data_IF_582628576633
#
_entry.id   IF_582628576633
#
_cell.length_a   1.000
_cell.length_b   1.000
_cell.length_c   1.000
_cell.angle_alpha   90.00
_cell.angle_beta   90.00
_cell.angle_gamma   90.00
#
_symmetry.space_group_name_H-M   'P 1'
#
loop_
_entity.id
_entity.type
_entity.pdbx_description
1 polymer ?
#
# COMPACT_ATOMS: atom_id res chain seq x y z
N UNK A 1 12.64 2.30 21.78
CA UNK A 1 11.91 2.10 20.90
C UNK A 1 12.43 0.72 20.31
N UNK A 2 12.05 -0.26 20.34
CA UNK A 2 12.53 -1.62 19.62
C UNK A 2 11.86 -1.76 18.87
N UNK A 3 13.07 -1.92 17.89
CA UNK A 3 13.08 -2.65 16.40
C UNK A 3 11.90 -4.05 16.79
N UNK A 4 10.50 -4.19 16.61
CA UNK A 4 9.58 -5.64 16.39
C UNK A 4 10.43 -5.72 15.23
N UNK A 5 11.12 -6.71 14.94
CA UNK A 5 11.39 -7.39 14.30
C UNK A 5 10.25 -8.85 14.23
N UNK A 6 9.57 -8.84 13.28
CA UNK A 6 8.69 -10.25 13.62
C UNK A 6 9.12 -11.33 14.19
N UNK A 7 7.99 -12.30 14.84
CA UNK A 7 8.80 -12.97 16.11
C UNK A 7 9.55 -13.51 15.19
N UNK A 8 10.90 -14.36 16.30
CA UNK A 8 12.09 -15.31 16.25
C UNK A 8 11.43 -16.49 16.23
N UNK A 9 10.16 -17.25 16.80
CA UNK A 9 9.41 -18.00 16.99
C UNK A 9 9.08 -19.29 15.77
N UNK A 10 9.97 -18.73 14.66
CA UNK A 10 9.90 -20.04 13.09
C UNK A 10 10.65 -20.84 14.14
N UNK A 11 10.11 -22.62 13.92
CA UNK A 11 11.23 -23.82 14.28
C UNK A 11 12.32 -23.80 12.77
N UNK A 12 13.31 -24.61 13.58
CA UNK A 12 14.30 -25.15 12.25
C UNK A 12 13.50 -25.25 10.83
N UNK A 13 12.32 -26.35 11.17
CA UNK A 13 12.27 -27.03 9.92
C UNK A 13 10.96 -25.97 9.61
N UNK A 14 10.37 -24.90 10.11
CA UNK A 14 9.53 -23.83 9.06
C UNK A 14 10.51 -22.83 8.66
N UNK A 15 11.34 -22.25 9.53
CA UNK A 15 12.91 -21.46 7.88
C UNK A 15 13.17 -22.04 6.95
N UNK A 16 13.40 -23.82 6.99
CA UNK A 16 13.74 -24.28 5.48
C UNK A 16 12.87 -24.74 5.09
N UNK A 17 11.40 -24.85 5.01
CA UNK A 17 10.05 -24.47 4.52
C UNK A 17 10.19 -23.44 3.64
N UNK A 18 10.25 -21.76 4.62
CA UNK A 18 10.31 -20.93 4.09
C UNK A 18 10.89 -20.25 3.21
N UNK A 19 12.40 -20.99 3.19
CA UNK A 19 13.40 -20.81 2.64
C UNK A 19 13.19 -21.53 0.99
N UNK A 20 12.74 -23.06 1.02
CA UNK A 20 12.67 -23.62 -0.09
C UNK A 20 11.56 -23.02 -1.06
N UNK A 21 10.44 -22.35 -0.24
CA UNK A 21 9.03 -21.22 -0.71
C UNK A 21 10.10 -19.95 -1.48
N UNK A 22 10.91 -19.76 -1.08
CA UNK A 22 11.76 -18.66 -1.57
C UNK A 22 12.54 -19.11 -2.68
N UNK A 23 12.98 -20.32 -2.72
CA UNK A 23 13.68 -20.72 -4.03
C UNK A 23 13.16 -21.05 -5.13
N UNK A 24 11.93 -21.69 -4.42
CA UNK A 24 11.02 -21.69 -6.22
C UNK A 24 10.36 -20.35 -6.66
N UNK A 25 9.82 -19.35 -5.98
CA UNK A 25 9.41 -18.26 -6.27
C UNK A 25 10.22 -17.46 -6.81
N UNK A 26 11.80 -17.41 -6.66
CA UNK A 26 12.83 -16.80 -7.77
C UNK A 26 13.26 -18.13 -8.52
N UNK A 27 13.46 -19.16 -8.60
CA UNK A 27 13.27 -20.27 -10.33
C UNK A 27 11.52 -19.53 -11.39
N UNK A 28 10.28 -19.36 -10.58
CA UNK A 28 9.81 -18.74 -11.73
C UNK A 28 9.90 -17.77 -12.12
N UNK A 29 10.62 -16.64 -11.32
CA UNK A 29 10.74 -15.48 -11.81
C UNK A 29 11.90 -15.27 -12.98
N UNK A 30 12.84 -16.13 -12.40
CA UNK A 30 13.86 -16.27 -13.50
C UNK A 30 13.37 -17.38 -14.91
N UNK A 31 12.33 -18.08 -15.07
CA UNK A 31 11.65 -19.08 -16.24
C UNK A 31 10.32 -17.99 -16.94
N UNK A 32 10.08 -17.14 -15.44
CA UNK A 32 8.76 -16.52 -16.76
C UNK A 32 8.74 -14.69 -16.32
N UNK A 33 9.15 -14.31 -17.24
CA UNK A 33 9.13 -12.56 -17.58
C UNK A 33 7.63 -11.67 -16.85
N UNK A 34 6.72 -12.59 -17.10
CA UNK A 34 5.04 -12.12 -16.64
C UNK A 34 4.79 -12.28 -15.26
N UNK A 35 5.84 -12.88 -14.09
CA UNK A 35 5.72 -12.55 -12.60
C UNK A 35 5.13 -11.57 -12.58
N UNK A 36 4.07 -11.34 -11.73
CA UNK A 36 3.64 -10.16 -10.66
C UNK A 36 3.35 -10.48 -9.16
N UNK A 37 3.46 -9.59 -8.48
CA UNK A 37 3.05 -9.10 -7.43
C UNK A 37 2.13 -8.49 -7.30
N UNK A 38 0.61 -8.58 -6.82
CA UNK A 38 -0.66 -7.61 -7.04
C UNK A 38 -0.62 -7.13 -5.04
N UNK A 39 -0.45 -6.39 -4.73
CA UNK A 39 -0.96 -5.91 -3.21
C UNK A 39 -2.52 -5.39 -3.54
N UNK A 40 -3.22 -6.19 -3.15
CA UNK A 40 -5.01 -5.56 -3.53
C UNK A 40 -5.24 -5.83 -1.92
N UNK A 41 -7.16 -5.36 -1.59
CA UNK A 41 -7.70 -6.18 -0.59
C UNK A 41 -8.42 -7.51 -1.17
N UNK A 42 -8.37 -8.21 0.15
CA UNK A 42 -9.18 -9.05 0.17
C UNK A 42 -11.13 -8.89 -0.18
N UNK A 43 -11.26 -9.37 -1.20
CA UNK A 43 -12.58 -8.70 -1.12
C UNK A 43 -13.58 -9.73 -0.91
N UNK A 44 -15.18 -8.77 -0.99
CA UNK A 44 -15.61 -10.29 0.26
C UNK A 44 -16.15 -11.50 -0.71
N UNK A 45 -16.03 -12.20 0.18
CA UNK A 45 -16.86 -13.92 0.12
C UNK A 45 -17.42 -14.34 1.34
N UNK A 46 -18.23 -15.22 1.18
CA UNK A 46 -19.06 -15.78 1.99
C UNK A 46 -18.36 -17.07 2.93
N UNK A 47 -17.73 -17.01 2.42
CA UNK A 47 -16.14 -18.48 2.81
C UNK A 47 -15.24 -17.95 3.93
N UNK A 48 -14.66 -18.58 4.46
CA UNK A 48 -13.78 -18.44 5.63
C UNK A 48 -12.72 -17.95 5.06
N UNK A 49 -12.39 -17.38 3.67
CA UNK A 49 -11.32 -16.45 2.64
C UNK A 49 -10.08 -18.41 2.39
N UNK A 50 -8.99 -17.29 1.50
CA UNK A 50 -8.24 -18.26 1.08
C UNK A 50 -7.16 -18.68 1.93
N UNK A 51 -6.29 -19.70 2.06
CA UNK A 51 -5.36 -20.06 2.72
C UNK A 51 -4.08 -19.17 2.25
N UNK A 52 -3.15 -18.98 3.19
CA UNK A 52 -2.07 -18.87 2.90
C UNK A 52 -1.32 -19.67 2.49
N UNK A 53 -0.58 -19.29 1.42
CA UNK A 53 0.40 -20.07 0.95
C UNK A 53 2.21 -20.23 1.56
N UNK A 54 2.32 -19.24 2.79
CA UNK A 54 3.68 -19.26 3.15
C UNK A 54 3.01 -20.56 4.12
N UNK A 55 4.58 -21.90 3.67
CA UNK A 55 4.29 -23.51 4.67
C UNK A 55 4.34 -23.00 6.06
N UNK A 56 5.02 -22.33 6.60
CA UNK A 56 4.90 -22.23 7.72
C UNK A 56 3.66 -21.35 8.50
N UNK A 57 2.69 -20.46 7.64
CA UNK A 57 1.40 -19.88 7.80
C UNK A 57 -0.06 -21.09 7.61
N UNK A 58 -0.83 -21.45 8.96
CA UNK A 58 -1.56 -21.80 8.92
C UNK A 58 -3.24 -21.37 8.96
N UNK A 59 -3.03 -19.73 8.65
CA UNK A 59 -3.91 -18.83 8.84
C UNK A 59 -4.97 -18.69 7.86
N UNK A 60 -5.62 -18.20 7.59
CA UNK A 60 -6.82 -17.76 6.50
C UNK A 60 -7.08 -16.14 6.04
N UNK A 61 -6.89 -15.71 4.90
CA UNK A 61 -6.76 -14.30 4.80
C UNK A 61 -8.25 -14.04 4.63
N UNK A 62 -8.65 -12.86 5.36
CA UNK A 62 -10.22 -12.50 6.28
C UNK A 62 -10.23 -11.45 5.14
N UNK A 63 -11.51 -11.31 4.73
CA UNK A 63 -12.15 -10.17 3.92
C UNK A 63 -11.63 -8.77 4.59
N UNK A 64 -11.11 -8.10 3.83
CA UNK A 64 -11.06 -6.49 3.49
C UNK A 64 -9.39 -6.51 4.53
N UNK A 65 -8.58 -7.73 4.33
CA UNK A 65 -7.26 -7.97 4.41
C UNK A 65 -6.56 -7.62 3.34
N UNK A 66 -5.26 -6.01 3.23
CA UNK A 66 -4.44 -6.62 2.69
C UNK A 66 -3.89 -7.66 2.30
N UNK A 67 -3.16 -8.34 0.84
CA UNK A 67 -2.76 -9.28 0.80
C UNK A 67 -2.13 -8.92 -1.15
N UNK A 68 -1.16 -10.16 -0.65
CA UNK A 68 -0.63 -9.97 -1.77
C UNK A 68 -1.03 -11.35 -2.96
N UNK A 69 -1.08 -11.11 -3.94
CA UNK A 69 -1.65 -12.07 -5.40
C UNK A 69 -0.06 -12.22 -6.17
N UNK A 70 0.23 -13.52 -6.02
CA UNK A 70 1.47 -13.55 -7.05
C UNK A 70 0.57 -14.30 -8.09
N UNK A 71 1.13 -13.71 -9.03
CA UNK A 71 0.77 -14.57 -10.69
C UNK A 71 2.05 -14.87 -11.58
N UNK A 72 2.20 -15.87 -11.93
CA UNK A 72 3.13 -16.61 -12.48
C UNK A 72 1.86 -16.62 -14.14
N UNK A 73 2.80 -16.01 -15.08
CA UNK A 73 2.83 -16.05 -16.56
C UNK A 73 1.93 -16.91 -16.77
N UNK A 74 0.79 -16.51 -17.58
CA UNK A 74 -0.31 -17.29 -18.44
C UNK A 74 -0.09 -17.45 -19.74
N UNK A 75 0.84 -18.59 -20.49
CA UNK A 75 0.39 -19.39 -21.22
C UNK A 75 -1.51 -19.60 -21.89
N UNK A 76 -2.26 -18.67 -21.91
CA UNK A 76 -3.52 -18.74 -22.65
C UNK A 76 -4.53 -19.51 -21.80
N UNK A 77 -4.23 -19.99 -20.38
CA UNK A 77 -5.11 -20.16 -19.45
C UNK A 77 -5.81 -19.08 -17.72
N UNK A 78 -6.43 -19.14 -17.35
CA UNK A 78 -6.21 -18.23 -16.01
C UNK A 78 -5.40 -18.97 -15.09
N UNK A 79 -4.30 -18.52 -14.59
CA UNK A 79 -3.50 -18.66 -13.65
C UNK A 79 -4.44 -18.24 -11.82
N UNK A 80 -4.47 -19.68 -11.46
CA UNK A 80 -4.84 -19.60 -9.48
C UNK A 80 -3.93 -18.83 -9.01
N UNK A 81 -4.14 -17.55 -8.98
CA UNK A 81 -3.01 -16.25 -8.05
C UNK A 81 -2.62 -17.42 -6.60
N UNK A 82 -1.52 -17.15 -6.31
CA UNK A 82 -0.81 -17.98 -5.29
C UNK A 82 -0.96 -16.64 -3.94
N UNK A 83 -1.91 -17.07 -3.54
CA UNK A 83 -2.28 -16.13 -2.12
C UNK A 83 -1.21 -16.22 -0.94
N UNK A 84 -1.06 -14.64 -0.48
CA UNK A 84 0.13 -14.85 0.78
C UNK A 84 -0.83 -13.22 1.68
N UNK A 85 -1.02 -13.55 3.07
CA UNK A 85 -0.49 -12.56 3.74
C UNK A 85 0.63 -11.53 3.35
N UNK A 86 0.38 -10.23 3.66
CA UNK A 86 1.71 -9.09 2.98
C UNK A 86 2.86 -9.18 4.06
N UNK A 87 2.31 -9.43 5.26
CA UNK A 87 3.79 -10.03 6.36
C UNK A 87 4.24 -11.18 5.61
N UNK A 88 3.34 -12.57 5.37
CA UNK A 88 4.13 -13.68 5.16
C UNK A 88 4.90 -13.87 3.86
N UNK A 89 4.15 -12.82 2.94
CA UNK A 89 5.28 -12.30 1.84
C UNK A 89 6.45 -11.61 1.85
N UNK A 90 6.75 -10.83 3.09
CA UNK A 90 7.83 -10.23 3.12
C UNK A 90 8.86 -11.11 4.15
N UNK A 91 8.42 -12.47 4.53
CA UNK A 91 9.47 -13.60 4.56
C UNK A 91 10.12 -13.98 3.85
N UNK A 92 9.00 -13.93 2.24
CA UNK A 92 9.71 -14.64 1.09
C UNK A 92 10.68 -13.99 0.28
N UNK A 93 10.53 -12.27 0.29
CA UNK A 93 11.56 -11.88 -0.85
C UNK A 93 12.06 -10.25 -0.09
N UNK A 94 12.69 -9.87 -0.70
CA UNK A 94 13.34 -8.51 -0.20
C UNK A 94 13.00 -7.27 -0.87
N UNK A 95 12.22 -6.88 -0.49
CA UNK A 95 11.65 -5.74 -1.30
C UNK A 95 13.28 -4.30 -1.36
N UNK A 96 14.36 -4.45 -0.67
CA UNK A 96 15.46 -3.85 -0.89
C UNK A 96 16.08 -3.93 -2.13
N UNK A 97 15.89 -5.66 -2.74
CA UNK A 97 16.36 -5.70 -4.05
C UNK A 97 15.01 -5.39 -5.28
N UNK A 98 15.60 -4.66 -6.37
CA UNK A 98 14.79 -3.98 -7.25
C UNK A 98 14.36 -5.64 -7.97
N UNK A 99 14.65 -6.54 -7.91
CA UNK A 99 14.17 -7.80 -8.72
C UNK A 99 12.71 -8.24 -8.15
N UNK A 100 12.35 -7.43 -6.97
CA UNK A 100 10.91 -7.79 -5.84
C UNK A 100 10.33 -7.05 -6.36
N UNK A 101 10.60 -5.53 -5.85
CA UNK A 101 10.31 -4.10 -5.97
C UNK A 101 9.65 -4.05 -7.35
N UNK A 102 10.37 -4.36 -8.21
CA UNK A 102 9.68 -4.03 -9.89
C UNK A 102 8.11 -4.40 -9.85
N UNK A 103 8.09 -5.96 -9.56
CA UNK A 103 7.46 -6.49 -9.47
C UNK A 103 6.05 -6.39 -8.33
N UNK A 104 6.12 -5.45 -7.44
CA UNK A 104 5.06 -5.45 -6.69
C UNK A 104 4.66 -4.56 -7.50
N UNK A 105 2.71 -4.58 -7.43
CA UNK A 105 1.70 -3.78 -8.39
C UNK A 105 0.59 -3.22 -6.94
N UNK A 106 0.63 -2.17 -6.81
CA UNK A 106 -0.31 -1.83 -6.02
C UNK A 106 -1.60 -1.94 -6.67
N UNK A 107 -2.98 -2.79 -6.28
CA UNK A 107 -4.41 -2.77 -7.14
C UNK A 107 -4.97 -1.66 -7.15
N UNK A 108 -4.94 -0.72 -8.19
CA UNK A 108 -5.86 0.47 -7.85
C UNK A 108 -7.09 1.39 -9.26
N UNK A 109 -7.53 2.44 -8.95
CA UNK A 109 -8.57 2.32 -10.26
C UNK A 109 -7.73 2.81 -11.40
N UNK A 110 -6.40 2.50 -11.55
CA UNK A 110 -5.48 3.09 -12.82
C UNK A 110 -4.54 1.75 -12.94
N UNK A 111 -5.10 0.77 -12.32
CA UNK A 111 -4.24 -0.39 -12.52
C UNK A 111 -4.46 -1.87 -12.57
N UNK A 112 -5.94 -1.92 -12.27
CA UNK A 112 -6.95 -2.92 -11.91
C UNK A 112 -6.64 -4.09 -13.32
N UNK A 113 -7.03 -3.14 -14.31
CA UNK A 113 -6.74 -4.10 -15.86
C UNK A 113 -5.06 -4.31 -15.82
N UNK A 114 -4.25 -4.21 -15.62
CA UNK A 114 -2.79 -5.05 -15.25
C UNK A 114 -3.34 -6.51 -14.34
N UNK A 115 -3.99 -6.65 -13.58
CA UNK A 115 -4.65 -7.34 -12.81
C UNK A 115 -5.75 -8.42 -13.02
N UNK A 116 -6.14 -8.17 -15.08
CA UNK A 116 -6.80 -8.88 -15.22
C UNK A 116 -8.93 -8.88 -15.02
N UNK A 117 -8.37 -7.77 -14.06
CA UNK A 117 -9.75 -7.38 -13.32
C UNK A 117 -11.08 -6.47 -14.41
N UNK A 118 -12.44 -7.82 -14.10
CA UNK A 118 -13.22 -6.84 -15.28
C UNK A 118 -13.40 -5.50 -14.41
N UNK A 119 -14.12 -4.46 -14.95
CA UNK A 119 -14.50 -3.22 -14.47
C UNK A 119 -15.63 -3.43 -13.14
N UNK A 120 -16.52 -4.73 -13.66
CA UNK A 120 -17.75 -4.53 -12.81
C UNK A 120 -17.31 -5.27 -11.41
N UNK A 121 -16.32 -5.80 -11.45
CA UNK A 121 -15.64 -6.83 -10.62
C UNK A 121 -15.42 -5.99 -9.35
N UNK A 122 -14.89 -4.21 -9.77
CA UNK A 122 -14.15 -3.64 -8.57
C UNK A 122 -14.87 -2.55 -8.42
N UNK A 123 -16.03 -2.27 -9.02
CA UNK A 123 -17.51 -0.93 -9.12
C UNK A 123 -17.55 -1.36 -7.41
N UNK A 124 -17.69 -2.12 -6.97
CA UNK A 124 -17.83 -2.15 -5.48
C UNK A 124 -17.01 -2.02 -4.43
N UNK A 125 -15.83 -1.86 -4.77
CA UNK A 125 -14.51 -1.19 -3.96
C UNK A 125 -13.34 -2.91 -3.91
N UNK A 126 -13.95 -3.83 -4.55
CA UNK A 126 -13.30 -5.03 -4.23
C UNK A 126 -12.24 -4.87 -4.88
N UNK A 127 -10.87 -5.55 -4.50
CA UNK A 127 -10.28 -6.10 -4.86
C UNK A 127 -9.06 -4.79 -4.77
N UNK A 128 -9.43 -3.33 -5.01
CA UNK A 128 -8.96 -2.57 -4.67
C UNK A 128 -8.25 -1.50 -3.71
N UNK A 129 -7.38 -1.40 -3.45
CA UNK A 129 -6.70 -0.38 -2.20
C UNK A 129 -7.56 0.40 -1.82
N UNK A 130 -8.01 0.78 -0.80
CA UNK A 130 -8.45 2.42 -0.40
C UNK A 130 -7.89 3.43 -1.03
N UNK A 131 -7.77 4.73 -0.50
CA UNK A 131 -7.16 5.99 -1.15
C UNK A 131 -6.07 6.00 0.23
N UNK A 132 -6.28 5.67 1.26
CA UNK A 132 -4.53 5.71 1.81
C UNK A 132 -3.46 4.67 2.11
N UNK A 133 -4.10 3.46 1.56
CA UNK A 133 -3.25 2.46 1.67
C UNK A 133 -2.58 2.49 0.26
N UNK A 134 -3.59 2.89 -1.14
CA UNK A 134 -2.92 2.96 -2.54
C UNK A 134 -1.98 4.10 -2.00
N UNK A 135 -2.20 5.34 -1.51
CA UNK A 135 -0.95 6.76 -1.34
C UNK A 135 0.02 6.20 -0.51
N UNK A 136 -0.26 5.12 0.70
CA UNK A 136 1.31 4.47 1.30
C UNK A 136 2.10 3.74 0.47
N UNK A 137 1.56 2.77 -0.20
CA UNK A 137 1.61 1.54 -1.18
C UNK A 137 2.97 2.14 -2.19
N UNK A 138 2.43 3.24 -2.67
CA UNK A 138 2.91 3.81 -3.82
C UNK A 138 3.75 5.03 -3.82
N UNK A 139 3.94 5.56 -3.07
CA UNK A 139 4.88 6.37 -2.16
C UNK A 139 6.10 5.62 -1.49
N UNK A 140 6.13 4.80 -0.22
CA UNK A 140 6.72 3.68 0.31
C UNK A 140 7.73 3.00 -1.16
N UNK A 141 6.70 2.43 -1.72
CA UNK A 141 7.53 2.04 -3.38
C UNK A 141 8.46 2.89 -4.01
N UNK A 142 7.82 4.14 -4.45
CA UNK A 142 9.55 5.38 -4.78
C UNK A 142 10.28 5.27 -3.89
N UNK A 143 9.86 5.62 -2.88
CA UNK A 143 11.14 5.87 -1.98
C UNK A 143 11.89 4.86 -1.80
N UNK A 144 11.35 3.59 -1.62
CA UNK A 144 12.49 2.29 -2.00
C UNK A 144 13.03 2.21 -3.05
N UNK A 145 12.37 2.66 -4.58
CA UNK A 145 13.10 3.04 -5.45
C UNK A 145 14.49 3.77 -5.13
N UNK A 146 14.12 5.35 -5.04
CA UNK A 146 14.61 6.20 -4.50
C UNK A 146 15.99 5.97 -4.03
N UNK A 147 15.88 5.44 -2.40
CA UNK A 147 16.80 4.91 -2.01
C UNK A 147 17.88 4.13 -2.79
N UNK A 148 17.64 2.93 -3.51
CA UNK A 148 17.80 1.87 -4.62
C UNK A 148 18.96 3.01 -5.46
N UNK A 149 18.31 3.86 -5.98
CA UNK A 149 19.04 4.51 -7.00
C UNK A 149 20.39 5.44 -6.07
N UNK A 150 19.84 6.01 -5.37
CA UNK A 150 20.75 6.85 -4.69
C UNK A 150 22.12 6.09 -3.67
N UNK A 151 21.79 5.17 -3.34
CA UNK A 151 22.65 3.85 -2.86
C UNK A 151 23.90 3.58 -4.36
N UNK A 152 23.72 3.32 -5.26
CA UNK A 152 24.02 3.23 -6.29
C UNK A 152 24.77 4.86 -6.84
N UNK A 153 24.56 5.68 -6.50
CA UNK A 153 24.76 7.18 -7.39
C UNK A 153 24.37 7.29 -8.25
N UNK A 154 22.91 6.71 -8.83
CA UNK A 154 22.32 6.96 -10.15
C UNK A 154 20.91 8.27 -9.01
N UNK A 155 20.54 8.69 -10.85
CA UNK A 155 20.03 9.87 -10.40
C UNK A 155 18.40 9.16 -10.35
N UNK A 156 17.87 10.36 -10.20
CA UNK A 156 16.10 9.72 -9.81
C UNK A 156 15.65 10.20 -11.35
N UNK A 157 14.92 9.23 -11.35
CA UNK A 157 13.62 9.19 -12.99
C UNK A 157 12.81 10.31 -12.75
N UNK A 158 12.59 11.19 -13.93
CA UNK A 158 12.22 11.88 -14.31
C UNK A 158 10.54 12.03 -14.16
N UNK A 159 10.45 12.44 -12.96
CA UNK A 159 8.63 12.36 -12.35
C UNK A 159 8.07 14.09 -12.68
N UNK A 160 7.42 14.56 -13.44
CA UNK A 160 7.36 16.17 -13.64
C UNK A 160 6.80 16.73 -12.23
N UNK A 161 7.95 17.77 -12.29
CA UNK A 161 7.57 18.63 -10.99
C UNK A 161 6.04 18.81 -10.39
N UNK A 162 5.71 19.12 -11.66
CA UNK A 162 3.90 19.09 -10.72
C UNK A 162 3.00 18.07 -10.39
N UNK A 163 3.34 17.53 -11.19
CA UNK A 163 3.11 15.72 -10.30
C UNK A 163 3.59 15.54 -9.06
N UNK A 164 4.81 15.77 -8.75
CA UNK A 164 5.24 15.41 -7.57
C UNK A 164 5.07 16.44 -6.31
N UNK A 165 4.52 17.48 -6.51
CA UNK A 165 4.29 18.75 -5.64
C UNK A 165 2.45 18.09 -5.44
N UNK A 166 1.86 17.99 -6.45
CA UNK A 166 0.43 17.40 -6.68
C UNK A 166 0.16 16.27 -5.08
N UNK A 167 1.70 15.20 -5.35
CA UNK A 167 1.17 13.98 -5.01
C UNK A 167 1.58 13.92 -3.48
N UNK A 168 2.77 15.14 -3.23
CA UNK A 168 3.30 15.31 -1.84
C UNK A 168 2.41 16.59 -1.11
N UNK A 169 1.89 17.34 -1.65
CA UNK A 169 1.51 18.67 -0.96
C UNK A 169 -0.24 19.05 -1.07
N UNK A 170 -0.98 18.10 -1.89
CA UNK A 170 -2.44 18.30 -2.11
C UNK A 170 -2.92 18.55 -0.60
N UNK A 171 -3.68 19.19 -0.34
CA UNK A 171 -4.54 19.36 1.24
C UNK A 171 -3.68 20.25 1.95
N UNK A 172 -2.52 20.64 1.81
CA UNK A 172 -1.93 21.92 2.17
C UNK A 172 -2.68 23.15 2.39
N UNK A 173 -2.66 24.23 3.62
CA UNK A 173 -2.64 25.52 3.62
C UNK A 173 -2.15 26.37 2.85
N UNK A 174 -0.96 25.97 2.51
CA UNK A 174 0.43 26.52 1.48
C UNK A 174 0.18 26.11 0.36
N UNK A 175 -0.65 25.40 -0.32
CA UNK A 175 -0.39 24.60 -1.54
C UNK A 175 -1.45 24.83 -2.40
N UNK A 176 -1.44 25.15 -3.36
CA UNK A 176 -2.81 25.59 -4.70
C UNK A 176 -2.53 24.50 -5.76
N UNK A 177 -3.06 23.55 -5.19
CA UNK A 177 -3.12 22.50 -6.82
C UNK A 177 -3.42 23.21 -8.22
N UNK A 178 -2.17 22.81 -9.06
CA UNK A 178 -2.11 23.07 -10.40
C UNK A 178 -2.36 21.70 -11.12
N UNK A 179 -3.22 22.17 -12.47
CA UNK A 179 -3.23 20.85 -13.26
C UNK A 179 -2.09 20.60 -14.24
N UNK A 180 -1.54 19.47 -13.88
CA UNK A 180 -0.31 18.48 -14.57
C UNK A 180 -1.22 18.49 -16.26
N UNK A 181 0.18 18.85 -17.10
CA UNK A 181 0.01 18.63 -18.50
C UNK A 181 -0.07 17.27 -18.88
N UNK A 182 -1.14 17.22 -19.53
CA UNK A 182 -1.85 15.83 -20.07
C UNK A 182 -2.28 14.79 -18.67
N UNK A 183 -2.80 14.94 -17.42
CA UNK A 183 -3.50 14.20 -16.66
C UNK A 183 -4.98 14.79 -16.85
N UNK A 184 -5.73 13.16 -16.81
CA UNK A 184 -7.11 13.66 -16.72
C UNK A 184 -7.84 14.66 -16.12
N UNK A 185 -8.89 15.13 -16.37
CA UNK A 185 -9.58 16.16 -15.20
C UNK A 185 -9.97 15.64 -13.95
N UNK A 186 -10.71 14.29 -14.31
CA UNK A 186 -10.97 13.33 -13.54
C UNK A 186 -9.86 12.94 -12.08
N UNK A 187 -8.56 12.19 -12.51
CA UNK A 187 -7.64 12.36 -12.17
C UNK A 187 -7.11 12.84 -11.22
N UNK A 188 -6.57 14.23 -11.65
CA UNK A 188 -6.78 15.60 -11.09
C UNK A 188 -7.20 15.97 -10.17
N UNK A 189 -8.82 16.22 -10.54
CA UNK A 189 -9.73 16.11 -9.12
C UNK A 189 -9.50 15.28 -8.47
N UNK A 190 -9.50 14.21 -8.22
CA UNK A 190 -8.98 13.08 -7.19
C UNK A 190 -7.87 13.58 -6.46
N UNK A 191 -6.88 13.86 -6.84
CA UNK A 191 -5.60 13.95 -6.65
C UNK A 191 -5.05 15.15 -5.73
N UNK A 192 -6.04 16.22 -6.49
CA UNK A 192 -6.08 17.17 -5.62
C UNK A 192 -7.36 17.23 -4.34
N UNK A 193 -8.02 16.44 -4.33
CA UNK A 193 -9.10 16.59 -2.87
C UNK A 193 -9.01 15.16 -2.65
N UNK A 194 -9.80 14.07 -2.75
CA UNK A 194 -10.56 12.98 -2.40
C UNK A 194 -9.25 12.31 -1.66
N UNK A 195 -7.83 12.08 -2.41
CA UNK A 195 -6.80 11.55 -2.08
C UNK A 195 -5.49 12.58 -1.86
N UNK A 196 -5.76 13.58 -1.58
CA UNK A 196 -4.79 14.70 -0.49
C UNK A 196 -4.38 14.03 0.48
N UNK A 197 -2.99 13.98 0.62
CA UNK A 197 -2.34 13.24 1.39
C UNK A 197 -1.92 14.30 2.95
N UNK A 198 -2.60 15.55 2.83
CA UNK A 198 -2.28 16.48 4.06
C UNK A 198 -4.23 16.70 4.05
N UNK A 199 -4.16 16.56 5.40
CA UNK A 199 -5.58 17.13 6.14
C UNK A 199 -5.42 18.54 6.61
N UNK A 200 -5.70 20.01 6.37
CA UNK A 200 -5.76 21.42 7.13
C UNK A 200 -6.85 21.40 7.49
N UNK A 201 -6.80 22.72 8.30
CA UNK A 201 -7.97 23.60 8.86
C UNK A 201 -8.41 24.29 8.12
N UNK A 202 -7.37 24.41 6.75
CA UNK A 202 -7.95 25.99 5.65
C UNK A 202 -6.80 26.73 5.70
N UNK A 203 -6.66 27.84 5.44
CA UNK A 203 -5.32 28.87 5.37
C UNK A 203 -4.87 29.67 6.51
N UNK A 204 -3.68 29.13 5.99
CA UNK A 204 -3.15 30.16 8.04
C UNK A 204 -2.52 28.81 8.49
N UNK A 205 -3.45 27.46 8.34
CA UNK A 205 -3.35 26.32 9.05
C UNK A 205 -1.74 25.88 9.49
N UNK A 206 -1.27 25.89 10.36
CA UNK A 206 0.65 25.38 10.47
C UNK A 206 0.75 24.13 11.30
N UNK A 207 -1.02 23.63 11.71
CA UNK A 207 -0.26 22.57 12.82
C UNK A 207 -0.89 21.35 11.49
N UNK A 208 -0.65 21.17 10.31
CA UNK A 208 -1.24 20.40 9.07
C UNK A 208 -0.88 18.77 9.42
N UNK A 209 -1.92 17.60 9.44
CA UNK A 209 -1.71 16.29 9.41
C UNK A 209 -1.92 15.63 7.78
N UNK A 210 -0.03 15.19 7.88
CA UNK A 210 0.57 14.47 6.93
C UNK A 210 0.32 12.75 6.71
N UNK A 211 -0.27 12.58 5.76
CA UNK A 211 -0.58 10.79 5.48
C UNK A 211 1.04 10.35 5.49
N UNK A 212 1.92 11.05 4.97
CA UNK A 212 3.12 10.35 4.61
C UNK A 212 3.88 10.38 5.57
N UNK A 213 3.90 11.51 6.65
CA UNK A 213 5.02 11.95 7.28
C UNK A 213 4.37 11.17 8.44
N UNK A 214 3.47 10.92 8.60
CA UNK A 214 2.93 9.84 9.70
C UNK A 214 3.49 8.93 9.98
N UNK A 215 2.82 8.19 8.90
CA UNK A 215 2.99 6.39 8.26
C UNK A 215 4.74 6.15 8.09
N UNK A 216 5.10 6.59 7.00
CA UNK A 216 6.40 6.67 6.59
C UNK A 216 7.53 7.52 7.70
N UNK A 217 7.30 7.75 8.45
CA UNK A 217 7.98 8.77 9.21
C UNK A 217 8.68 9.93 7.70
N UNK A 218 9.44 11.18 9.07
CA UNK A 218 9.76 12.70 8.19
C UNK A 218 10.96 11.87 7.53
N UNK A 219 11.68 11.62 8.31
CA UNK A 219 13.31 11.32 7.96
C UNK A 219 13.40 10.03 6.35
N UNK A 220 12.28 9.04 6.23
CA UNK A 220 12.31 8.25 5.14
C UNK A 220 11.66 9.03 4.27
N UNK A 221 10.68 10.17 4.53
CA UNK A 221 10.63 10.93 3.43
C UNK A 221 11.72 11.39 2.83
N UNK A 222 12.38 12.38 3.57
CA UNK A 222 12.93 13.34 3.39
C UNK A 222 14.45 12.89 2.56
N UNK A 223 14.97 11.84 3.17
CA UNK A 223 15.90 11.10 2.96
C UNK A 223 16.34 9.85 3.37
N UNK A 224 15.66 8.94 2.08
CA UNK A 224 15.31 7.29 2.28
C UNK A 224 16.64 6.85 2.50
N UNK A 225 17.40 7.18 1.99
CA UNK A 225 18.63 6.59 1.64
C UNK A 225 19.99 6.41 3.10
N UNK A 226 19.67 7.65 4.05
CA UNK A 226 20.05 7.92 5.27
C UNK A 226 19.25 6.30 6.56
N UNK A 227 17.73 6.24 6.28
CA UNK A 227 17.58 5.63 7.19
C UNK A 227 17.87 4.18 7.18
N UNK A 228 18.47 3.60 8.14
CA UNK A 228 19.06 2.05 7.97
C UNK A 228 17.93 1.34 8.17
N UNK A 229 17.04 1.03 8.58
CA UNK A 229 15.84 0.02 8.53
C UNK A 229 14.75 0.31 7.60
N UNK A 230 14.41 0.50 6.61
CA UNK A 230 13.17 1.18 6.03
C UNK A 230 12.43 0.55 6.51
N UNK A 231 10.67 1.38 6.67
CA UNK A 231 9.90 0.49 7.24
C UNK A 231 9.04 -0.47 6.46
N UNK A 232 9.01 -2.04 6.94
CA UNK A 232 8.09 -2.80 6.15
C UNK A 232 6.67 -2.32 5.34
N UNK A 233 6.33 -2.33 4.27
CA UNK A 233 5.23 -2.41 3.96
C UNK A 233 4.09 -3.02 4.66
N UNK A 234 3.79 -3.94 5.30
CA UNK A 234 2.91 -4.98 5.88
C UNK A 234 3.19 -3.99 7.31
N UNK A 235 3.79 -3.20 7.94
CA UNK A 235 3.89 -2.35 9.40
C UNK A 235 3.27 -1.31 9.08
N UNK A 236 3.57 -0.82 7.86
CA UNK A 236 2.83 1.09 7.41
C UNK A 236 1.30 0.64 7.18
N UNK A 237 0.98 -0.62 6.15
CA UNK A 237 0.03 -1.18 6.19
C UNK A 237 -1.03 -1.40 7.28
N UNK A 238 -0.47 -2.09 8.21
CA UNK A 238 -1.29 -2.41 9.33
C UNK A 238 -1.45 -1.57 10.30
N UNK A 239 -0.74 -0.69 10.37
CA UNK A 239 -1.05 0.35 11.21
C UNK A 239 -2.21 0.94 10.44
N UNK A 240 -1.86 1.19 9.03
CA UNK A 240 -3.15 2.35 8.57
C UNK A 240 -4.89 1.70 8.76
N UNK A 241 -4.69 0.02 8.73
CA UNK A 241 -5.98 -0.66 9.07
C UNK A 241 -6.52 -0.54 10.53
N UNK A 242 -5.70 -0.39 11.25
CA UNK A 242 -5.85 -0.20 12.94
C UNK A 242 -5.86 0.90 13.22
N UNK A 243 -5.65 2.01 12.54
CA UNK A 243 -6.24 3.81 12.81
C UNK A 243 -7.78 3.48 11.78
N UNK A 244 -7.71 2.86 10.65
CA UNK A 244 -8.98 3.06 9.89
C UNK A 244 -10.21 2.24 10.89
N UNK A 245 -10.03 1.23 11.75
CA UNK A 245 -10.92 0.79 12.59
C UNK A 245 -11.39 1.67 13.65
N UNK A 246 -10.18 1.98 14.45
CA UNK A 246 -10.21 2.49 15.16
C UNK A 246 -11.04 4.26 15.23
N UNK A 247 -10.49 4.56 13.81
CA UNK A 247 -11.61 6.11 13.49
C UNK A 247 -12.57 5.94 13.14
N UNK A 248 -12.97 4.99 12.41
CA UNK A 248 -14.76 4.65 12.16
C UNK A 248 -15.67 3.90 13.20
N UNK A 249 -15.19 3.53 14.55
CA UNK A 249 -16.05 3.05 15.42
C UNK A 249 -16.42 4.39 16.32
N UNK A 250 -17.60 4.32 16.55
CA UNK A 250 -17.84 5.44 17.84
C UNK A 250 -17.27 5.31 19.46
N UNK A 251 -17.09 6.32 19.87
CA UNK A 251 -16.38 6.27 20.89
C UNK A 251 -16.56 5.15 21.89
N UNK A 252 -17.72 4.92 22.03
CA UNK A 252 -18.39 4.41 23.07
C UNK A 252 -17.85 2.72 22.99
N UNK A 253 -17.91 2.47 21.81
CA UNK A 253 -17.98 1.16 21.54
C UNK A 253 -16.63 0.91 21.44
N UNK A 254 -15.47 1.72 21.83
CA UNK A 254 -14.30 1.39 21.96
C UNK A 254 -13.62 0.27 22.91
N UNK A 255 -12.65 -0.28 23.33
CA UNK A 255 -11.88 -0.97 24.60
C UNK A 255 -11.42 0.09 24.97
N UNK A 256 -10.59 0.10 26.50
CA UNK A 256 -9.85 1.25 27.11
C UNK A 256 -8.91 2.14 26.07
N UNK A 257 -8.06 0.59 25.74
CA UNK A 257 -6.72 1.07 24.99
C UNK A 257 -6.96 1.44 23.44
N UNK A 258 -7.92 1.38 23.11
CA UNK A 258 -8.50 1.71 21.46
C UNK A 258 -9.05 3.24 21.68
N UNK A 259 -9.81 3.72 23.23
CA UNK A 259 -10.24 4.75 23.16
C UNK A 259 -9.29 6.12 23.71
N UNK A 260 -8.11 5.19 24.75
CA UNK A 260 -6.80 6.00 25.19
C UNK A 260 -6.11 6.42 23.95
N UNK A 261 -5.67 5.65 22.92
CA UNK A 261 -5.10 5.58 21.27
C UNK A 261 -6.07 6.83 20.52
N UNK A 262 -7.52 6.61 20.23
CA UNK A 262 -8.48 7.58 19.77
C UNK A 262 -8.82 8.79 20.15
N UNK A 263 -8.18 9.24 21.60
CA UNK A 263 -8.14 10.44 21.73
C UNK A 263 -6.65 11.24 21.88
N UNK A 264 -5.69 10.23 21.66
CA UNK A 264 -4.80 10.60 21.20
C UNK A 264 -4.44 11.35 19.76
N UNK A 265 -5.27 10.86 19.10
CA UNK A 265 -5.34 11.81 16.99
C UNK A 265 -6.22 13.15 17.19
N UNK A 266 -5.46 13.41 16.85
CA UNK A 266 -6.26 15.15 15.98
C UNK A 266 -7.48 15.15 15.61
N UNK A 267 -8.47 15.95 15.36
CA UNK A 267 -9.36 16.17 14.80
C UNK A 267 -8.99 15.90 13.08
N UNK A 268 -8.08 16.57 12.66
CA UNK A 268 -7.46 16.33 11.36
C UNK A 268 -7.18 14.98 11.06
N UNK A 269 -6.51 14.28 11.71
CA UNK A 269 -5.80 12.74 11.94
C UNK A 269 -7.23 11.85 11.45
N UNK A 270 -8.25 12.32 12.04
CA UNK A 270 -9.48 11.15 12.34
C UNK A 270 -10.21 11.78 10.71
N UNK A 271 -10.37 13.09 10.31
CA UNK A 271 -11.03 13.32 8.86
C UNK A 271 -10.32 12.92 7.97
N UNK A 272 -9.04 13.15 7.80
CA UNK A 272 -7.88 12.72 7.24
C UNK A 272 -7.82 10.92 6.63
N UNK A 273 -8.61 10.45 8.09
CA UNK A 273 -8.21 8.77 7.56
C UNK A 273 -9.82 8.64 7.03
N UNK A 274 -10.93 9.05 7.40
CA UNK A 274 -12.15 8.85 7.02
C UNK A 274 -12.70 9.09 5.33
N UNK A 275 -11.97 10.20 4.94
CA UNK A 275 -11.99 10.70 3.66
C UNK A 275 -10.87 9.45 2.78
N UNK A 276 -9.90 9.16 3.70
CA UNK A 276 -8.72 8.38 2.75
C UNK A 276 -9.18 6.68 2.96
N UNK A 277 -9.99 6.08 3.97
CA UNK A 277 -10.23 4.96 3.96
C UNK A 277 -11.22 4.34 2.94
N UNK A 278 -11.57 5.04 2.11
CA UNK A 278 -12.40 4.55 1.16
C UNK A 278 -11.69 4.49 -0.44
N UNK A 279 -12.28 2.91 -0.72
CA UNK A 279 -11.89 2.43 -2.26
C UNK A 279 -12.37 3.77 -3.48
N UNK A 280 -11.69 4.19 -4.31
CA UNK A 280 -11.94 5.09 -5.47
C UNK A 280 -12.20 4.30 -6.34
N UNK A 281 -13.86 3.93 -7.07
CA UNK A 281 -14.09 3.65 -8.46
C UNK A 281 -13.33 3.89 -9.50
N UNK A 282 -12.99 3.64 -10.53
CA UNK A 282 -12.38 3.97 -11.42
C UNK A 282 -13.41 4.94 -12.48
N UNK A 283 -13.09 5.59 -13.19
CA UNK A 283 -13.93 6.88 -13.94
C UNK A 283 -14.75 5.84 -15.21
N UNK A 284 -16.12 5.76 -15.25
CA UNK A 284 -16.53 5.04 -16.13
C UNK A 284 -16.83 5.52 -17.57
N UNK A 285 -16.40 7.09 -17.46
CA UNK A 285 -17.13 7.64 -18.71
C UNK A 285 -15.75 7.92 -19.61
N UNK A 286 -14.61 7.21 -19.14
CA UNK A 286 -13.72 6.72 -20.43
C UNK A 286 -13.80 5.90 -20.99
N UNK A 287 -14.68 4.84 -20.65
CA UNK A 287 -15.02 3.72 -20.54
C UNK A 287 -15.83 3.18 -21.72
N UNK A 288 -16.78 4.47 -21.91
CA UNK A 288 -17.79 4.63 -22.88
C UNK A 288 -17.52 5.41 -24.11
#
# INVERSE_FOLDING_TARGET
MDSERLPSSRTQSQRAAIEAAARRLLSTMESDANVRFFLETTPYSTGSGPACKLPACKDKIHHGDYRIAVYAGLSGRPSTAVLYHLTCFEELVNFEEPRYLDLLMPVTRMSFAARDLRLTSIMNGGWLLDGGAEKLALHWKDLMKTRQRKLRGQEDLPMSAGLRELLARAGSASFTPRKVPGMPDFEFSILSTILAPIESDGPGDITEWNLLHYYLSREFVAHPELVEDPPLLSAVLRKWETDCAIASKPLESLDKTEKAYRLGMSDKHIRGIKRLSAAIAPNTSAFL
#
